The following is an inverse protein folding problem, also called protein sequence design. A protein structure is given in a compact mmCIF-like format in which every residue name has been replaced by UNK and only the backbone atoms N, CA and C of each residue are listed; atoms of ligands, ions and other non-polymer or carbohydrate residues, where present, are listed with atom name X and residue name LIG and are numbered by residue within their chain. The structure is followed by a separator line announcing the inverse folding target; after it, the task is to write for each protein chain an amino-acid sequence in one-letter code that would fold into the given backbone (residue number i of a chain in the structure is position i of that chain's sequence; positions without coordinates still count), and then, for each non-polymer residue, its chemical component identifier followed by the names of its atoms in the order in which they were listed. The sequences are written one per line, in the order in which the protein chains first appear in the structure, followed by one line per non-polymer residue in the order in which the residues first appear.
data_IF_048618426042
#
_entry.id   IF_048618426042
#
_cell.length_a   1.000
_cell.length_b   1.000
_cell.length_c   1.000
_cell.angle_alpha   90.00
_cell.angle_beta   90.00
_cell.angle_gamma   90.00
#
_symmetry.space_group_name_H-M   'P 1'
#
loop_
_entity.id
_entity.type
_entity.pdbx_description
1 polymer ?
#
# COMPACT_ATOMS: atom_id res chain seq x y z
N UNK A 1 17.96 3.10 32.70
CA UNK A 1 17.68 2.19 31.84
C UNK A 1 15.98 2.27 31.64
N UNK A 2 16.54 2.95 29.88
CA UNK A 2 14.89 3.13 29.33
C UNK A 2 14.56 1.64 29.37
N UNK A 3 13.85 1.05 29.74
CA UNK A 3 12.65 -0.16 29.21
C UNK A 3 12.27 -0.31 27.61
N UNK A 4 12.99 -0.18 26.67
CA UNK A 4 12.75 -0.46 25.74
C UNK A 4 10.94 -0.91 25.82
N UNK A 5 10.13 -0.70 25.30
CA UNK A 5 8.85 -1.08 25.17
C UNK A 5 8.98 -2.04 24.08
N UNK A 6 8.46 -3.40 24.67
CA UNK A 6 8.37 -4.29 23.08
C UNK A 6 7.13 -3.91 22.49
N UNK A 7 6.95 -3.43 20.86
CA UNK A 7 5.68 -3.01 20.22
C UNK A 7 4.99 -4.94 19.41
N UNK A 8 3.77 -4.98 20.23
CA UNK A 8 3.49 -6.53 19.74
C UNK A 8 3.01 -6.13 18.33
N UNK A 9 3.45 -6.62 17.12
CA UNK A 9 2.90 -6.61 15.49
C UNK A 9 1.76 -7.52 15.49
N UNK A 10 0.56 -7.65 14.67
CA UNK A 10 -0.03 -8.42 13.80
C UNK A 10 0.12 -8.46 12.33
N UNK A 11 0.77 -9.11 11.81
CA UNK A 11 1.01 -9.44 10.18
C UNK A 11 0.09 -9.89 9.59
N UNK A 12 -0.77 -9.03 8.95
CA UNK A 12 -2.01 -10.11 7.86
C UNK A 12 -1.63 -10.03 6.66
N UNK A 13 -1.48 -10.78 5.96
CA UNK A 13 -1.42 -11.30 4.69
C UNK A 13 -1.32 -12.53 4.01
N UNK A 14 -2.24 -12.71 3.23
CA UNK A 14 -2.45 -14.06 2.20
C UNK A 14 -1.48 -14.64 1.43
N UNK A 15 -0.37 -13.87 1.29
CA UNK A 15 0.77 -14.24 0.10
C UNK A 15 1.77 -14.77 1.38
N UNK A 16 1.90 -16.42 1.70
CA UNK A 16 2.59 -17.07 2.61
C UNK A 16 3.73 -17.01 2.72
N UNK A 17 4.66 -16.82 1.49
CA UNK A 17 5.96 -16.46 1.15
C UNK A 17 6.31 -15.11 1.59
N UNK A 18 5.81 -14.07 1.27
CA UNK A 18 6.29 -12.71 2.15
C UNK A 18 5.81 -12.68 3.53
N UNK A 19 4.87 -13.12 3.77
CA UNK A 19 4.20 -13.25 5.39
C UNK A 19 5.45 -13.57 6.62
N UNK A 20 6.27 -14.46 5.77
CA UNK A 20 6.66 -15.50 6.23
C UNK A 20 8.39 -14.96 6.23
N UNK A 21 8.25 -14.55 5.38
CA UNK A 21 10.09 -13.75 4.84
C UNK A 21 10.09 -12.34 6.16
N UNK A 22 9.15 -11.73 6.28
CA UNK A 22 8.99 -10.15 6.47
C UNK A 22 8.83 -10.52 8.39
N UNK A 23 7.56 -11.43 8.64
CA UNK A 23 7.74 -12.25 9.67
C UNK A 23 9.38 -12.67 10.35
N UNK A 24 10.32 -13.58 9.99
CA UNK A 24 11.37 -13.94 9.99
C UNK A 24 12.40 -12.76 10.41
N UNK A 25 12.30 -11.93 9.32
CA UNK A 25 12.88 -10.05 9.42
C UNK A 25 13.25 -9.35 10.42
N UNK A 26 11.62 -9.12 10.60
CA UNK A 26 10.78 -8.32 11.52
C UNK A 26 11.45 -9.07 12.97
N UNK A 27 11.57 -10.33 13.35
CA UNK A 27 11.44 -11.28 14.59
C UNK A 27 13.21 -10.96 14.90
N UNK A 28 14.42 -10.24 14.26
CA UNK A 28 15.44 -9.77 14.18
C UNK A 28 15.54 -9.01 15.53
N UNK A 29 14.11 -7.64 15.23
CA UNK A 29 14.80 -6.60 15.92
C UNK A 29 14.01 -6.61 17.16
N UNK A 30 15.04 -6.61 18.52
CA UNK A 30 14.93 -6.81 19.85
C UNK A 30 13.43 -6.28 20.61
N UNK A 31 12.81 -5.25 19.50
CA UNK A 31 11.99 -4.34 20.68
C UNK A 31 10.64 -4.43 19.57
N UNK A 32 10.57 -5.62 18.41
CA UNK A 32 9.25 -6.25 18.13
C UNK A 32 9.02 -7.77 18.57
N UNK A 33 7.33 -7.97 18.84
CA UNK A 33 7.25 -8.92 19.02
C UNK A 33 6.12 -9.46 17.75
N UNK A 34 6.56 -10.18 17.10
CA UNK A 34 5.75 -10.34 15.14
C UNK A 34 5.02 -11.86 15.51
N UNK A 35 3.11 -11.49 15.39
CA UNK A 35 2.58 -12.92 15.21
C UNK A 35 2.14 -12.47 13.39
N UNK A 36 1.31 -13.44 12.84
CA UNK A 36 1.14 -13.47 11.92
C UNK A 36 0.14 -14.30 11.46
N UNK A 37 -0.88 -14.25 10.33
CA UNK A 37 -1.76 -14.86 10.12
C UNK A 37 -2.59 -14.07 8.37
N UNK A 38 -3.51 -15.46 7.88
CA UNK A 38 -3.36 -15.21 6.46
C UNK A 38 -4.78 -14.73 5.98
N UNK A 39 -5.65 -14.37 6.80
CA UNK A 39 -7.44 -13.84 6.76
C UNK A 39 -7.16 -12.75 7.65
N UNK A 40 -8.61 -12.05 7.00
CA UNK A 40 -9.08 -11.25 8.14
C UNK A 40 -10.21 -11.85 9.28
N UNK A 41 -10.46 -12.91 9.64
CA UNK A 41 -10.88 -14.06 10.27
C UNK A 41 -9.98 -14.47 10.64
N UNK A 42 -8.89 -15.03 10.66
CA UNK A 42 -7.72 -15.24 11.94
C UNK A 42 -7.29 -13.82 12.17
N UNK A 43 -7.27 -12.72 11.56
CA UNK A 43 -6.54 -11.82 12.08
C UNK A 43 -7.83 -11.33 13.67
N UNK A 44 -8.88 -11.16 13.49
CA UNK A 44 -9.76 -10.76 14.09
C UNK A 44 -9.74 -11.46 15.32
N UNK A 45 -10.30 -13.03 15.36
CA UNK A 45 -9.79 -13.82 16.37
C UNK A 45 -9.08 -13.65 16.99
N UNK A 46 -7.54 -13.62 16.51
CA UNK A 46 -6.31 -13.19 17.51
C UNK A 46 -6.49 -12.45 18.10
N UNK A 47 -7.13 -11.06 17.35
CA UNK A 47 -7.50 -9.34 18.02
C UNK A 47 -8.17 -9.34 19.28
N UNK A 48 -8.97 -10.77 19.74
CA UNK A 48 -9.57 -10.77 20.67
C UNK A 48 -9.55 -11.97 21.72
N UNK A 49 -8.35 -12.41 21.43
CA UNK A 49 -7.41 -12.99 22.20
C UNK A 49 -6.09 -11.97 22.89
N UNK A 50 -5.28 -11.75 22.28
CA UNK A 50 -4.43 -11.06 22.03
C UNK A 50 -4.32 -9.37 21.97
N UNK A 51 -3.49 -8.74 22.89
CA UNK A 51 -3.13 -7.44 22.93
C UNK A 51 -2.29 -7.33 21.65
N UNK A 52 -2.30 -5.99 20.71
CA UNK A 52 -1.90 -5.35 19.43
C UNK A 52 -1.22 -4.19 20.14
N UNK A 53 -0.17 -3.73 19.38
CA UNK A 53 0.19 -2.03 19.62
C UNK A 53 -0.36 -1.63 17.90
N UNK A 54 0.17 -2.63 16.71
CA UNK A 54 -0.09 -2.51 15.89
C UNK A 54 -0.29 -3.73 14.69
N UNK A 55 -1.09 -3.20 13.62
CA UNK A 55 -1.51 -4.10 12.63
C UNK A 55 -0.94 -3.59 11.58
N UNK A 56 -0.20 -4.78 10.76
CA UNK A 56 0.16 -4.33 9.07
C UNK A 56 -0.77 -5.68 8.82
N UNK A 57 -1.61 -4.82 7.57
CA UNK A 57 -2.36 -5.41 7.16
C UNK A 57 -2.35 -5.27 5.27
N UNK A 58 -2.29 -6.19 4.79
CA UNK A 58 -2.01 -6.39 3.53
C UNK A 58 -3.54 -5.59 2.88
N UNK A 59 -3.01 -4.77 1.96
CA UNK A 59 -4.78 -4.09 1.53
C UNK A 59 -5.58 -4.72 0.45
N UNK A 60 -4.78 -5.86 0.05
CA UNK A 60 -5.59 -6.89 -1.16
C UNK A 60 -5.75 -8.66 -0.41
N UNK A 61 -6.29 -9.07 0.30
CA UNK A 61 -6.71 -9.98 0.75
C UNK A 61 -7.18 -11.32 0.19
N UNK A 62 -7.19 -11.58 -1.42
CA UNK A 62 -7.82 -12.19 -2.05
C UNK A 62 -8.95 -11.27 -2.07
N UNK A 63 -10.28 -12.64 -1.34
CA UNK A 63 -11.60 -11.67 -1.62
C UNK A 63 -11.82 -10.57 -0.61
N UNK A 64 -11.21 -10.23 0.54
CA UNK A 64 -11.42 -9.24 1.55
C UNK A 64 -10.55 -8.04 1.15
N UNK A 65 -10.79 -6.86 1.32
CA UNK A 65 -10.27 -6.10 1.79
C UNK A 65 -9.77 -4.98 2.93
N UNK A 66 -8.73 -4.46 3.06
CA UNK A 66 -8.28 -3.64 4.13
C UNK A 66 -9.03 -2.39 4.93
N UNK A 67 -10.09 -2.10 3.93
CA UNK A 67 -10.70 -1.17 4.45
C UNK A 67 -12.67 -1.96 5.21
N UNK A 68 -12.39 -3.21 4.88
CA UNK A 68 -13.30 -4.32 5.37
C UNK A 68 -13.11 -4.12 6.72
N UNK A 69 -11.49 -4.42 7.19
CA UNK A 69 -10.85 -5.03 8.55
C UNK A 69 -11.13 -4.03 9.47
N UNK A 70 -10.94 -2.76 9.36
CA UNK A 70 -10.63 -2.14 10.74
C UNK A 70 -11.95 -1.43 11.71
N UNK A 71 -13.44 -1.10 10.41
CA UNK A 71 -14.41 -1.16 11.20
C UNK A 71 -14.36 -2.41 11.92
N UNK A 72 -14.35 -3.48 11.19
CA UNK A 72 -14.77 -5.27 12.33
C UNK A 72 -13.80 -4.81 13.47
N UNK A 73 -12.11 -5.49 13.11
CA UNK A 73 -11.54 -4.55 14.37
C UNK A 73 -11.99 -3.60 15.65
N UNK A 74 -12.48 -2.37 15.26
CA UNK A 74 -12.92 -1.32 15.95
C UNK A 74 -14.14 -2.14 16.44
N UNK A 75 -14.97 -3.26 16.21
CA UNK A 75 -16.40 -3.97 16.57
C UNK A 75 -16.03 -4.75 17.68
N UNK A 76 -15.17 -5.69 17.61
CA UNK A 76 -13.86 -6.29 18.22
C UNK A 76 -13.12 -5.49 19.56
N UNK A 77 -12.83 -4.56 19.71
CA UNK A 77 -12.50 -3.78 21.04
C UNK A 77 -11.19 -3.24 20.39
N UNK A 78 -10.57 -3.02 18.84
CA UNK A 78 -9.11 -3.30 18.98
C UNK A 78 -9.08 -1.92 19.04
N UNK A 79 -8.20 -1.10 19.82
CA UNK A 79 -7.88 0.38 19.49
C UNK A 79 -6.61 0.86 19.47
N UNK A 80 -5.59 -0.34 18.92
CA UNK A 80 -4.08 -0.33 18.72
C UNK A 80 -4.52 0.55 16.74
N UNK A 81 -3.00 0.53 16.28
CA UNK A 81 -2.55 1.68 15.09
C UNK A 81 -2.51 0.15 14.16
N UNK A 82 -2.93 0.40 12.76
CA UNK A 82 -3.22 -0.09 11.83
C UNK A 82 -2.28 0.83 10.49
N UNK A 83 -1.36 -0.14 9.99
CA UNK A 83 -0.61 0.26 8.72
C UNK A 83 -0.44 -0.71 7.97
N UNK A 84 -1.31 0.05 6.47
CA UNK A 84 -1.59 -0.78 5.34
C UNK A 84 -0.09 -1.33 4.58
N UNK A 85 0.24 -2.60 4.12
CA UNK A 85 0.91 -2.80 3.60
C UNK A 85 0.30 -2.96 2.31
N UNK A 86 1.58 -2.55 1.43
CA UNK A 86 0.39 -2.47 -0.67
C UNK A 86 1.38 -2.62 -1.45
N UNK A 87 1.36 -3.18 -2.30
CA UNK A 87 1.97 -3.18 -3.75
C UNK A 87 1.61 -1.86 -4.29
N UNK A 88 0.61 -1.19 -3.92
CA UNK A 88 0.61 -0.65 -4.95
C UNK A 88 -1.18 0.06 -4.22
N UNK A 89 -1.67 1.49 -4.47
CA UNK A 89 -3.02 1.93 -4.15
C UNK A 89 -2.93 3.35 -4.33
N UNK A 90 -3.96 3.27 -4.94
CA UNK A 90 -4.68 5.03 -5.81
C UNK A 90 -4.78 5.73 -4.80
N UNK A 91 -4.67 7.08 -5.03
CA UNK A 91 -4.37 8.07 -4.30
C UNK A 91 -5.55 8.54 -3.59
N UNK A 92 -6.96 8.29 -4.21
CA UNK A 92 -8.27 8.44 -4.12
C UNK A 92 -8.29 6.90 -3.25
N UNK A 93 -8.01 6.51 -3.22
CA UNK A 93 -8.16 4.67 -1.84
C UNK A 93 -7.50 4.80 -0.76
N UNK A 94 -6.24 5.25 -0.90
CA UNK A 94 -4.85 5.50 0.12
C UNK A 94 -5.85 6.82 1.15
N UNK A 95 -6.20 7.89 0.75
CA UNK A 95 -6.90 9.13 1.10
C UNK A 95 -8.20 8.32 1.98
N UNK A 96 -9.03 7.63 1.53
CA UNK A 96 -9.88 7.14 1.73
C UNK A 96 -9.88 6.10 2.92
N UNK A 97 -9.02 5.42 3.01
CA UNK A 97 -7.91 4.50 4.20
C UNK A 97 -7.50 5.55 5.15
N UNK A 98 -6.96 6.28 4.70
CA UNK A 98 -6.36 7.45 6.01
C UNK A 98 -7.80 7.83 6.79
N UNK A 99 -8.76 8.43 6.40
CA UNK A 99 -9.95 8.88 6.85
C UNK A 99 -10.65 7.72 7.28
N UNK A 100 -10.60 6.73 7.07
CA UNK A 100 -11.02 5.63 7.85
C UNK A 100 -10.21 5.08 9.16
N UNK A 101 -9.37 5.62 9.26
CA UNK A 101 -8.04 5.80 10.90
C UNK A 101 -7.15 4.46 10.59
N UNK A 102 -7.00 4.38 9.26
CA UNK A 102 -5.45 3.81 8.97
C UNK A 102 -4.61 4.52 9.71
N UNK A 103 -3.49 4.45 10.38
CA UNK A 103 -2.63 5.04 10.71
C UNK A 103 -1.05 5.65 9.72
N UNK A 104 -1.03 4.92 8.45
CA UNK A 104 -0.20 4.87 7.37
C UNK A 104 -0.47 3.78 6.29
N UNK A 105 0.22 3.90 5.41
CA UNK A 105 0.33 3.15 3.80
C UNK A 105 2.09 3.23 3.61
N UNK A 106 2.14 1.75 3.68
CA UNK A 106 3.88 1.23 3.10
C UNK A 106 3.53 0.18 2.14
N UNK A 107 4.91 0.80 1.11
CA UNK A 107 4.72 -0.16 -0.29
C UNK A 107 5.27 -1.11 0.04
N UNK A 108 4.97 -2.51 -0.30
CA UNK A 108 5.80 -3.56 -0.30
C UNK A 108 7.09 -3.76 -1.31
N UNK A 109 7.28 -2.67 -1.89
CA UNK A 109 8.77 -2.38 -2.60
C UNK A 109 10.03 -1.92 -2.01
N UNK A 110 9.35 -1.08 -1.34
CA UNK A 110 10.49 -0.11 -0.01
C UNK A 110 11.10 -0.81 0.88
N UNK A 111 12.13 -0.94 0.76
CA UNK A 111 13.32 -1.67 1.90
C UNK A 111 12.52 -1.54 3.01
N UNK A 112 12.93 -3.36 3.51
CA UNK A 112 12.45 -4.01 5.06
C UNK A 112 12.92 -3.15 6.27
N UNK A 113 13.95 -2.28 5.96
CA UNK A 113 15.03 -1.28 7.04
C UNK A 113 13.65 -0.15 7.13
N UNK A 114 12.95 0.40 6.60
CA UNK A 114 11.84 1.36 6.27
C UNK A 114 10.39 0.73 6.71
N UNK A 115 10.12 -0.56 6.61
CA UNK A 115 9.32 -0.48 7.33
C UNK A 115 9.45 -1.09 8.49
N UNK A 116 10.63 -1.22 9.27
CA UNK A 116 10.99 -1.76 10.52
C UNK A 116 10.84 0.00 11.14
N UNK A 117 10.92 1.32 10.37
CA UNK A 117 10.70 2.46 11.02
C UNK A 117 9.36 3.06 10.93
N UNK A 118 8.52 2.78 9.75
CA UNK A 118 7.51 2.80 9.49
C UNK A 118 6.57 1.97 11.22
N UNK A 119 6.95 1.03 11.47
CA UNK A 119 6.05 0.31 12.51
C UNK A 119 6.51 1.12 14.18
N UNK A 120 7.68 1.54 14.11
CA UNK A 120 8.47 2.41 15.54
C UNK A 120 7.82 3.62 14.87
N UNK A 121 7.37 4.66 14.47
CA UNK A 121 6.34 5.81 13.97
C UNK A 121 5.39 5.74 14.17
N UNK A 122 4.72 4.66 13.32
CA UNK A 122 3.23 4.71 14.04
C UNK A 122 2.34 4.28 15.49
N UNK A 123 3.39 2.59 15.80
CA UNK A 123 3.47 2.59 16.88
C UNK A 123 3.37 3.74 18.32
N UNK A 124 4.60 4.53 18.11
CA UNK A 124 4.59 5.96 18.58
C UNK A 124 3.73 7.07 18.38
N UNK A 125 2.10 6.61 17.66
CA UNK A 125 1.15 7.37 17.30
C UNK A 125 1.51 8.49 16.09
N UNK A 126 2.96 8.20 15.39
CA UNK A 126 2.65 9.25 14.04
C UNK A 126 2.10 8.08 13.24
N UNK A 127 2.00 9.25 11.62
CA UNK A 127 1.73 8.77 10.88
C UNK A 127 2.64 8.49 9.33
N UNK A 128 2.52 6.89 8.89
CA UNK A 128 3.62 6.85 7.80
C UNK A 128 2.64 6.72 6.51
N UNK A 129 3.70 7.62 5.67
CA UNK A 129 2.87 7.77 4.11
C UNK A 129 4.18 7.67 3.23
N UNK A 130 3.88 7.16 1.97
CA UNK A 130 5.02 6.83 1.53
C UNK A 130 5.28 8.33 0.69
N UNK A 131 6.84 8.25 0.52
CA UNK A 131 7.17 9.55 -0.58
C UNK A 131 6.00 10.02 -1.52
N UNK A 132 5.55 8.94 -2.38
CA UNK A 132 4.86 8.76 -3.52
C UNK A 132 3.34 9.13 -3.44
N UNK A 133 2.76 9.03 -1.93
CA UNK A 133 1.38 10.09 -1.75
C UNK A 133 1.83 11.63 -0.73
N UNK A 134 3.20 12.18 -0.57
CA UNK A 134 3.21 13.19 0.18
C UNK A 134 2.48 14.50 -1.10
N UNK A 135 3.06 14.60 -2.46
CA UNK A 135 2.48 15.29 -3.00
C UNK A 135 0.96 15.59 -2.96
N UNK A 136 0.18 14.25 -2.85
CA UNK A 136 -1.36 14.22 -2.75
C UNK A 136 -2.23 15.80 -1.40
N UNK A 137 -0.63 15.38 -0.63
CA UNK A 137 -1.55 16.14 0.93
C UNK A 137 -1.37 17.76 1.12
N UNK A 138 -0.59 18.34 0.00
CA UNK A 138 -0.54 19.56 0.19
C UNK A 138 -1.32 20.15 -1.09
N UNK A 139 -1.62 19.38 -1.38
CA UNK A 139 -2.72 20.47 -2.67
C UNK A 139 -4.33 20.62 -1.80
N UNK A 140 -4.42 21.29 -1.16
CA UNK A 140 -5.41 21.58 -0.44
C UNK A 140 -7.13 21.26 -1.37
N UNK A 141 -8.05 21.01 -1.04
CA UNK A 141 -9.37 21.07 -1.24
C UNK A 141 -9.93 22.03 -2.18
N UNK A 142 -9.99 22.12 -3.42
CA UNK A 142 -10.40 23.15 -4.50
C UNK A 142 -10.48 22.38 -5.29
N UNK A 143 -11.77 22.22 -6.29
CA UNK A 143 -12.18 22.40 -7.93
C UNK A 143 -12.08 21.05 -8.13
N UNK A 144 -13.52 20.77 -8.79
CA UNK A 144 -13.65 19.87 -9.83
C UNK A 144 -13.15 20.65 -11.33
N UNK A 145 -12.04 21.22 -11.38
CA UNK A 145 -11.54 21.17 -12.55
C UNK A 145 -11.20 20.49 -13.96
N UNK A 146 -11.58 20.43 -15.06
CA UNK A 146 -11.06 19.32 -16.13
C UNK A 146 -9.93 19.91 -16.41
N UNK A 147 -8.71 19.06 -15.54
CA UNK A 147 -7.29 19.46 -15.80
C UNK A 147 -6.93 17.67 -15.92
N UNK A 148 -6.28 17.50 -16.85
CA UNK A 148 -6.02 16.16 -17.57
C UNK A 148 -5.16 15.57 -16.27
N UNK A 149 -5.61 14.83 -16.04
CA UNK A 149 -4.51 13.91 -14.39
C UNK A 149 -3.16 14.24 -14.93
N UNK A 150 -2.17 14.35 -13.79
CA UNK A 150 -0.88 14.33 -13.28
C UNK A 150 -0.60 13.08 -13.24
N UNK A 151 0.34 11.92 -13.64
CA UNK A 151 0.71 10.98 -13.82
C UNK A 151 2.64 11.33 -12.67
N UNK A 152 2.21 10.65 -12.05
CA UNK A 152 3.74 10.30 -10.91
C UNK A 152 4.78 9.72 -11.79
N UNK A 153 6.01 9.97 -11.22
CA UNK A 153 7.35 9.50 -12.35
C UNK A 153 6.85 8.26 -12.71
N UNK A 154 6.76 7.06 -11.89
CA UNK A 154 6.38 5.73 -11.62
C UNK A 154 5.81 5.20 -12.72
N UNK A 155 4.39 5.90 -12.63
CA UNK A 155 3.20 6.00 -13.95
C UNK A 155 3.85 6.07 -14.90
N UNK A 156 4.60 7.46 -15.17
CA UNK A 156 4.86 7.98 -16.59
C UNK A 156 6.10 7.08 -17.33
N UNK A 157 6.94 6.62 -16.46
CA UNK A 157 7.79 5.52 -16.58
C UNK A 157 7.09 4.35 -17.57
N UNK A 158 6.21 3.53 -16.66
CA UNK A 158 5.45 2.46 -17.22
C UNK A 158 4.31 3.09 -18.61
N UNK A 159 3.63 3.86 -18.45
CA UNK A 159 3.38 4.43 -19.57
C UNK A 159 4.00 4.67 -20.81
N UNK A 160 5.23 5.23 -20.60
CA UNK A 160 6.34 5.10 -21.86
C UNK A 160 6.35 3.81 -22.53
N UNK A 161 7.11 2.69 -21.64
CA UNK A 161 6.86 1.63 -21.99
C UNK A 161 5.77 1.52 -22.58
N UNK A 162 4.48 1.27 -22.19
CA UNK A 162 3.00 0.82 -22.82
C UNK A 162 2.91 0.96 -24.28
N UNK A 163 3.51 2.79 -24.30
CA UNK A 163 3.72 2.90 -25.83
C UNK A 163 4.23 2.50 -26.72
N UNK A 164 5.22 2.11 -25.83
CA UNK A 164 6.92 1.29 -26.92
C UNK A 164 6.40 0.12 -27.13
N UNK A 165 4.94 -0.31 -26.92
CA UNK A 165 4.98 -1.67 -26.85
C UNK A 165 5.40 -2.89 -25.88
N UNK A 166 5.58 -2.71 -25.15
CA UNK A 166 6.56 -3.75 -24.15
C UNK A 166 5.51 -4.18 -23.25
N UNK A 167 5.90 -5.60 -23.37
CA UNK A 167 4.92 -6.35 -22.41
C UNK A 167 4.93 -6.26 -20.92
N UNK A 168 4.31 -6.76 -19.99
CA UNK A 168 4.16 -6.85 -18.46
C UNK A 168 5.71 -7.22 -17.87
N UNK A 169 5.99 -7.86 -18.49
CA UNK A 169 6.85 -8.63 -18.00
C UNK A 169 8.26 -7.97 -18.67
N UNK A 170 8.33 -7.55 -19.63
CA UNK A 170 9.66 -6.80 -20.48
C UNK A 170 9.67 -5.50 -19.10
N UNK A 171 8.48 -4.63 -19.04
CA UNK A 171 8.48 -3.55 -18.39
C UNK A 171 9.03 -3.74 -16.79
N UNK A 172 8.58 -5.09 -16.04
CA UNK A 172 9.01 -5.11 -14.95
C UNK A 172 10.43 -5.61 -15.09
N UNK A 173 11.02 -5.95 -15.83
CA UNK A 173 12.75 -6.14 -16.00
C UNK A 173 13.28 -5.23 -15.78
N UNK A 174 12.69 -3.79 -17.09
CA UNK A 174 13.70 -3.17 -17.31
C UNK A 174 13.08 -2.35 -16.38
N UNK A 175 12.77 -2.02 -15.05
CA UNK A 175 12.50 -0.98 -14.37
C UNK A 175 12.99 -1.77 -12.69
N UNK A 176 13.45 -3.45 -12.98
CA UNK A 176 13.63 -4.09 -11.74
C UNK A 176 12.54 -3.89 -10.17
N UNK A 177 11.12 -4.05 -11.11
CA UNK A 177 9.98 -4.85 -10.27
C UNK A 177 9.50 -5.79 -10.47
N UNK A 178 8.36 -5.67 -9.51
CA UNK A 178 7.36 -7.07 -10.11
C UNK A 178 6.98 -7.04 -11.02
N UNK A 179 6.65 -8.10 -11.76
CA UNK A 179 5.02 -7.82 -12.82
C UNK A 179 3.98 -7.63 -12.23
N UNK A 180 3.50 -7.81 -11.14
CA UNK A 180 2.52 -7.85 -10.58
C UNK A 180 2.39 -6.17 -10.03
N UNK A 181 3.18 -5.63 -9.91
CA UNK A 181 3.06 -4.19 -9.40
C UNK A 181 3.16 -3.79 -10.78
N UNK A 182 3.79 -3.82 -11.78
CA UNK A 182 3.28 -3.28 -13.06
C UNK A 182 2.06 -3.18 -13.45
N UNK A 183 1.04 -4.40 -13.04
CA UNK A 183 -0.33 -4.78 -13.36
C UNK A 183 -0.89 -3.73 -12.62
N UNK A 184 -0.51 -3.16 -11.01
CA UNK A 184 -1.08 -2.60 -10.60
C UNK A 184 -1.10 -1.48 -10.76
N UNK A 185 0.38 -0.54 -11.38
CA UNK A 185 0.25 0.76 -12.07
C UNK A 185 -0.42 0.94 -13.12
N UNK A 186 -0.69 -0.52 -14.08
CA UNK A 186 -1.66 0.00 -15.89
C UNK A 186 -2.80 -0.27 -14.88
N UNK A 187 -3.15 -0.43 -14.05
CA UNK A 187 -4.80 -0.11 -13.24
C UNK A 187 -5.03 1.06 -12.80
N UNK A 188 -4.03 1.72 -12.15
CA UNK A 188 -3.89 2.51 -12.22
C UNK A 188 -4.48 3.83 -13.32
N UNK A 189 -3.39 3.75 -14.10
CA UNK A 189 -3.68 4.52 -15.50
C UNK A 189 -5.10 4.62 -15.93
N UNK A 190 -5.28 2.92 -16.07
CA UNK A 190 -7.04 2.97 -16.53
C UNK A 190 -8.18 3.71 -15.72
N UNK A 191 -7.66 3.77 -14.37
CA UNK A 191 -8.54 4.48 -13.31
C UNK A 191 -8.17 5.74 -14.10
N UNK A 192 -7.74 6.77 -14.08
CA UNK A 192 -6.84 8.42 -13.95
C UNK A 192 -7.61 8.27 -14.79
N UNK A 193 -7.02 7.41 -16.31
CA UNK A 193 -7.75 7.99 -17.59
C UNK A 193 -8.90 7.43 -18.37
N UNK A 194 -9.64 6.72 -17.58
CA UNK A 194 -11.04 6.48 -17.92
C UNK A 194 -11.47 5.25 -18.90
N UNK A 195 -10.18 4.45 -19.25
CA UNK A 195 -10.13 3.27 -20.00
C UNK A 195 -10.06 2.10 -19.75
N UNK A 196 -10.15 0.97 -19.96
CA UNK A 196 -10.60 -0.58 -19.88
C UNK A 196 -9.90 -1.22 -20.72
N UNK A 197 -8.93 -0.64 -21.45
CA UNK A 197 -7.78 -1.68 -22.36
C UNK A 197 -6.47 -1.03 -22.49
N UNK A 198 -5.32 -1.71 -22.94
CA UNK A 198 -4.31 -1.80 -23.06
C UNK A 198 -4.34 -0.23 -24.80
N UNK A 199 -4.83 -0.93 -25.41
CA UNK A 199 -4.74 -0.25 -26.76
C UNK A 199 -5.79 1.08 -26.62
N UNK A 200 -6.76 1.15 -25.33
CA UNK A 200 -7.12 2.72 -25.59
C UNK A 200 -6.39 3.51 -24.89
N UNK A 201 -5.60 2.57 -23.79
CA UNK A 201 -4.39 3.68 -23.15
C UNK A 201 -3.21 4.11 -24.08
N UNK A 202 -3.11 3.38 -24.66
CA UNK A 202 -2.18 3.99 -26.05
C UNK A 202 -2.32 5.17 -26.59
N UNK A 203 -3.84 4.68 -26.96
CA UNK A 203 -4.42 6.02 -27.63
C UNK A 203 -4.87 7.16 -26.90
N UNK A 204 -5.45 6.96 -25.68
CA UNK A 204 -5.52 8.08 -24.60
C UNK A 204 -4.16 8.99 -24.39
N UNK A 205 -2.72 8.28 -24.64
CA UNK A 205 -1.82 8.83 -23.97
C UNK A 205 -1.20 9.46 -24.95
N UNK A 206 -1.20 9.27 -26.23
CA UNK A 206 -0.91 10.43 -27.52
C UNK A 206 -2.18 11.35 -27.79
N UNK A 207 -3.27 11.72 -27.30
CA UNK A 207 -4.11 12.15 -27.36
C UNK A 207 -4.19 13.33 -26.65
N UNK A 208 -4.17 12.91 -25.35
CA UNK A 208 -3.91 13.90 -24.35
C UNK A 208 -3.18 14.12 -22.95
N UNK A 209 -1.84 13.10 -23.55
CA UNK A 209 -0.71 13.46 -22.72
C UNK A 209 0.49 13.09 -23.49
N UNK A 210 0.69 13.61 -23.81
CA UNK A 210 2.19 13.28 -24.94
C UNK A 210 2.95 14.66 -24.20
N UNK A 211 2.28 15.35 -23.19
CA UNK A 211 3.33 16.07 -22.90
C UNK A 211 4.23 15.89 -21.55
N UNK A 212 3.58 14.16 -21.15
CA UNK A 212 3.84 13.04 -19.41
C UNK A 212 4.22 12.02 -20.46
N UNK A 213 4.92 11.67 -21.63
CA UNK A 213 5.46 10.83 -21.84
C UNK A 213 7.13 10.61 -22.06
#
# INVERSE_FOLDING_TARGET
MEQTQTIRVLLVDDHALFRESVARVLATEPALEIEHCGSIKEALHLLAQHRFDLVLLDHDLGSERASQFLPAARQEGYDGRVLVVTAWVSDTEARRLMRQGVSGIFLKEAPLSELSKSIRVVAAGGTWLDKSFSHAADRGEEGESSSIPLFNDRQRQVLRFVVEGLSNKEIAWRLQISESYVKAILQSLFQKTGVRTRGQLVRVAFEQYEDQL
#
